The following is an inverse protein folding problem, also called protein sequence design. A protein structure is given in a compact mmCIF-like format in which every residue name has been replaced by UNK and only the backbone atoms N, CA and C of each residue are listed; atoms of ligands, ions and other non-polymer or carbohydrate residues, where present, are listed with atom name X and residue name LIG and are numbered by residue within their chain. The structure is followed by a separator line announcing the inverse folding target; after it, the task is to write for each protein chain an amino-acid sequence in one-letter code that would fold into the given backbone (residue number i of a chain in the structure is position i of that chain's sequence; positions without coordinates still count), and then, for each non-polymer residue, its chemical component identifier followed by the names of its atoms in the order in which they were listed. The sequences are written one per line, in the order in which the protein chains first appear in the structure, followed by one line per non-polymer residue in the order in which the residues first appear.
data_IF_375979792868
#
_entry.id   IF_375979792868
#
_cell.length_a   1.000
_cell.length_b   1.000
_cell.length_c   1.000
_cell.angle_alpha   90.00
_cell.angle_beta   90.00
_cell.angle_gamma   90.00
#
_symmetry.space_group_name_H-M   'P 1'
#
loop_
_entity.id
_entity.type
_entity.pdbx_description
1 polymer ?
#
# COMPACT_ATOMS: atom_id res chain seq x y z
N UNK A 1 7.04 -17.43 0.68
CA UNK A 1 7.46 -15.93 1.70
C UNK A 1 6.53 -14.78 2.22
N UNK A 2 6.08 -14.77 3.31
CA UNK A 2 5.35 -14.20 4.21
C UNK A 2 6.15 -12.82 4.55
N UNK A 3 4.94 -11.89 5.16
CA UNK A 3 5.30 -10.64 4.99
C UNK A 3 5.78 -10.56 6.31
N UNK A 4 6.81 -9.84 6.66
CA UNK A 4 7.29 -9.04 8.05
C UNK A 4 6.53 -7.96 8.58
N UNK A 5 5.92 -8.44 9.98
CA UNK A 5 5.06 -6.96 9.89
C UNK A 5 5.94 -6.49 11.26
N UNK A 6 7.00 -7.29 11.43
CA UNK A 6 7.69 -6.09 12.50
C UNK A 6 8.51 -5.49 12.15
N UNK A 7 9.05 -5.51 10.87
CA UNK A 7 10.12 -4.88 10.50
C UNK A 7 10.01 -3.31 10.57
N UNK A 8 10.83 -2.35 10.84
CA UNK A 8 10.51 -0.95 11.20
C UNK A 8 11.86 -0.45 9.80
N UNK A 9 12.19 -1.38 8.86
CA UNK A 9 13.39 -0.48 7.57
C UNK A 9 12.14 0.29 6.89
N UNK A 10 12.91 1.61 6.46
CA UNK A 10 12.20 2.26 5.59
C UNK A 10 11.56 2.03 4.70
N UNK A 11 12.44 1.07 3.97
CA UNK A 11 12.32 0.81 2.44
C UNK A 11 11.54 -0.20 2.72
N UNK A 12 11.49 -0.92 3.53
CA UNK A 12 10.16 -2.13 3.65
C UNK A 12 9.09 -1.57 3.97
N UNK A 13 8.89 -0.42 4.72
CA UNK A 13 7.96 -0.07 5.00
C UNK A 13 6.87 0.93 4.39
N UNK A 14 7.68 1.37 2.97
CA UNK A 14 7.27 1.90 2.16
C UNK A 14 6.91 1.00 1.15
N UNK A 15 7.25 -0.12 0.80
CA UNK A 15 6.80 -0.96 -0.09
C UNK A 15 5.57 -1.88 0.97
N UNK A 16 5.23 -1.48 2.02
CA UNK A 16 3.63 -2.10 2.57
C UNK A 16 3.08 -0.78 1.90
N UNK A 17 3.22 0.57 2.40
CA UNK A 17 2.34 1.45 1.97
C UNK A 17 1.81 1.69 0.27
N UNK A 18 3.03 1.40 -0.43
CA UNK A 18 2.75 1.02 -1.62
C UNK A 18 1.68 0.09 -2.23
N UNK A 19 2.07 -0.88 -1.56
CA UNK A 19 1.07 -1.95 -1.85
C UNK A 19 -0.23 -2.16 -1.52
N UNK A 20 -0.12 -1.23 -0.14
CA UNK A 20 -1.67 -1.04 0.31
C UNK A 20 -2.35 -0.16 -0.42
N UNK A 21 -2.21 0.80 -0.90
CA UNK A 21 -2.36 1.42 -1.48
C UNK A 21 -2.46 1.15 -3.18
N UNK A 22 -2.05 0.26 -3.59
CA UNK A 22 -2.48 -0.32 -5.07
C UNK A 22 -3.55 -0.90 -4.76
N UNK A 23 -3.59 -2.00 -4.11
CA UNK A 23 -4.77 -2.82 -3.45
C UNK A 23 -6.00 -2.06 -3.52
N UNK A 24 -6.02 -1.31 -2.86
CA UNK A 24 -7.47 -0.03 -2.29
C UNK A 24 -7.96 0.27 -3.47
N UNK A 25 -7.08 1.00 -4.04
CA UNK A 25 -7.46 1.63 -5.69
C UNK A 25 -7.86 0.76 -6.36
N UNK A 26 -7.14 -0.25 -6.59
CA UNK A 26 -7.60 -1.87 -7.96
C UNK A 26 -8.89 -2.31 -6.89
N UNK A 27 -9.46 -2.36 -5.94
CA UNK A 27 -10.50 -2.90 -5.38
C UNK A 27 -11.89 -2.13 -6.11
N UNK A 28 -11.57 -1.33 -6.24
CA UNK A 28 -12.99 -0.03 -7.10
C UNK A 28 -13.13 0.08 -8.48
N UNK A 29 -11.80 -0.98 -8.98
CA UNK A 29 -12.10 -1.13 -10.58
C UNK A 29 -12.80 -2.38 -11.19
N UNK A 30 -13.94 -1.70 -11.96
CA UNK A 30 -14.59 -2.64 -12.58
C UNK A 30 -14.07 -4.18 -13.27
N UNK A 31 -14.51 -4.86 -13.55
CA UNK A 31 -13.43 -6.17 -13.58
C UNK A 31 -12.76 -6.03 -14.95
N UNK A 32 -13.40 -5.18 -16.35
CA UNK A 32 -12.90 -5.39 -17.53
C UNK A 32 -11.94 -3.86 -17.26
N UNK A 33 -11.25 -3.31 -16.14
CA UNK A 33 -11.08 -2.09 -16.14
C UNK A 33 -9.73 -2.90 -16.07
N UNK A 34 -8.30 -2.14 -17.42
CA UNK A 34 -7.30 -2.64 -17.30
C UNK A 34 -6.00 -1.27 -16.95
N UNK A 35 -6.79 -0.43 -16.76
CA UNK A 35 -5.71 0.82 -16.40
C UNK A 35 -5.26 0.86 -15.10
N UNK A 36 -3.66 1.11 -14.77
CA UNK A 36 -3.02 1.36 -13.96
C UNK A 36 -3.35 2.07 -13.01
N UNK A 37 -3.32 1.48 -11.31
CA UNK A 37 -3.55 2.15 -10.32
C UNK A 37 -2.71 3.48 -10.57
N UNK A 38 -2.56 4.27 -9.38
CA UNK A 38 -1.79 5.48 -9.20
C UNK A 38 -0.65 5.17 -8.58
N UNK A 39 -0.42 4.08 -7.86
CA UNK A 39 0.93 3.46 -7.30
C UNK A 39 1.76 2.67 -8.38
N UNK A 40 1.06 1.90 -9.43
CA UNK A 40 1.72 1.67 -10.04
C UNK A 40 2.07 2.90 -11.50
N UNK A 41 1.42 3.69 -11.50
CA UNK A 41 1.89 5.02 -12.28
C UNK A 41 2.98 5.69 -11.70
N UNK A 42 2.94 6.00 -10.58
CA UNK A 42 4.02 6.55 -10.31
C UNK A 42 5.56 5.52 -9.32
N UNK A 43 5.59 4.32 -10.07
CA UNK A 43 5.94 3.69 -9.63
C UNK A 43 7.35 3.93 -9.05
N UNK A 44 8.20 4.07 -10.22
CA UNK A 44 9.63 4.80 -10.77
C UNK A 44 9.81 6.15 -9.79
N UNK A 45 8.92 6.93 -9.76
CA UNK A 45 9.24 8.07 -8.82
C UNK A 45 9.21 7.73 -7.59
N UNK A 46 8.25 6.95 -6.76
CA UNK A 46 8.54 6.70 -5.69
C UNK A 46 9.42 5.79 -4.98
N UNK A 47 9.86 5.13 -5.80
CA UNK A 47 11.42 4.48 -5.58
C UNK A 47 12.42 5.64 -5.75
N UNK A 48 12.81 6.44 -6.51
CA UNK A 48 13.45 7.46 -6.13
C UNK A 48 13.25 8.80 -5.17
N UNK A 49 11.45 8.85 -5.02
CA UNK A 49 11.32 9.96 -4.24
C UNK A 49 10.29 9.34 -3.18
N UNK A 50 10.76 8.89 -2.56
CA UNK A 50 9.45 7.70 -1.79
C UNK A 50 8.80 9.03 -0.92
N UNK A 51 8.51 9.99 -0.13
CA UNK A 51 7.83 10.55 0.50
C UNK A 51 7.60 11.94 -0.25
N UNK A 52 7.97 12.55 -0.97
CA UNK A 52 7.11 13.19 -1.54
C UNK A 52 6.23 12.29 -2.54
N UNK A 53 6.82 11.22 -2.94
CA UNK A 53 5.62 10.67 -4.13
C UNK A 53 4.67 10.31 -3.34
N UNK A 54 4.81 9.71 -2.08
CA UNK A 54 3.89 8.61 -1.56
C UNK A 54 2.53 9.89 -0.54
N UNK A 55 2.80 11.44 -1.08
CA UNK A 55 1.84 12.33 -0.33
C UNK A 55 1.09 12.04 -2.10
N UNK A 56 1.69 12.46 -2.59
CA UNK A 56 0.88 12.12 -4.16
C UNK A 56 0.26 11.49 -4.09
N UNK A 57 0.61 9.80 -4.27
CA UNK A 57 -0.24 8.55 -4.51
C UNK A 57 -1.72 8.82 -3.14
N UNK A 58 -1.21 9.07 -1.79
CA UNK A 58 -2.06 8.74 -0.84
C UNK A 58 -3.42 9.50 -0.97
N UNK A 59 -2.76 11.03 -1.47
CA UNK A 59 -4.10 12.22 -1.95
C UNK A 59 -4.64 11.74 -3.25
N UNK A 60 -4.14 10.98 -3.80
CA UNK A 60 -4.92 10.59 -4.83
C UNK A 60 -5.73 9.07 -4.94
N UNK A 61 -5.32 8.68 -3.87
CA UNK A 61 -6.26 7.76 -3.28
C UNK A 61 -7.63 7.57 -2.46
N UNK A 62 -7.60 9.18 -2.40
CA UNK A 62 -8.84 9.48 -1.32
C UNK A 62 -10.42 9.15 -2.11
N UNK A 63 -10.51 9.85 -3.35
CA UNK A 63 -11.64 9.57 -4.44
C UNK A 63 -12.06 7.65 -4.12
N UNK A 64 -11.21 7.39 -4.67
CA UNK A 64 -11.22 5.96 -4.53
C UNK A 64 -11.86 5.33 -2.86
N UNK A 65 -11.22 5.70 -2.13
CA UNK A 65 -11.88 5.19 -0.62
C UNK A 65 -13.17 5.92 -0.33
N UNK A 66 -13.30 7.34 -0.94
CA UNK A 66 -15.01 7.61 -0.70
C UNK A 66 -15.79 6.59 -1.31
N UNK A 67 -15.23 5.69 -2.86
CA UNK A 67 -16.50 4.96 -3.37
C UNK A 67 -16.72 3.43 -2.82
N UNK A 68 -15.86 3.17 -1.74
CA UNK A 68 -15.77 1.96 -1.59
C UNK A 68 -16.63 1.83 -0.78
N UNK A 69 -17.15 3.01 -0.08
CA UNK A 69 -17.83 2.80 1.47
C UNK A 69 -16.76 3.01 2.67
N UNK A 70 -17.54 2.93 3.89
CA UNK A 70 -17.75 3.45 5.03
C UNK A 70 -16.48 2.18 5.71
N UNK A 71 -16.64 1.16 5.83
CA UNK A 71 -16.17 -0.40 6.23
C UNK A 71 -14.47 -0.51 5.25
N UNK A 72 -14.74 -0.80 3.83
CA UNK A 72 -13.71 -0.48 3.28
C UNK A 72 -12.56 0.42 3.88
N UNK A 73 -13.53 1.99 3.70
CA UNK A 73 -12.04 3.24 3.52
C UNK A 73 -11.43 3.11 5.10
N UNK A 74 -12.24 2.68 6.12
CA UNK A 74 -11.68 2.59 7.41
C UNK A 74 -10.53 1.38 7.38
N UNK A 75 -11.17 0.29 7.10
CA UNK A 75 -10.16 -0.78 6.78
C UNK A 75 -8.55 -0.12 6.24
N UNK A 76 -8.57 0.45 5.24
CA UNK A 76 -6.94 0.70 4.55
C UNK A 76 -6.90 1.82 5.33
N UNK A 77 -7.18 2.81 5.31
CA UNK A 77 -6.71 4.05 6.68
C UNK A 77 -6.18 3.72 7.78
N UNK A 78 -6.80 2.58 8.01
CA UNK A 78 -6.33 1.75 9.35
C UNK A 78 -4.66 1.68 9.36
N UNK A 79 -4.55 0.19 8.28
CA UNK A 79 -3.20 -0.34 7.67
C UNK A 79 -2.11 1.17 7.45
N UNK A 80 -2.81 1.73 6.31
CA UNK A 80 -2.14 3.07 6.39
C UNK A 80 -1.28 3.68 7.76
N UNK A 81 -2.48 3.77 8.46
CA UNK A 81 -2.02 4.62 9.69
C UNK A 81 -1.07 3.41 10.30
N UNK A 82 -1.44 2.19 10.69
CA UNK A 82 -0.18 0.96 11.36
C UNK A 82 1.15 1.13 10.92
N UNK A 83 1.24 1.14 9.56
CA UNK A 83 2.24 1.06 8.49
C UNK A 83 3.02 2.70 8.94
N UNK A 84 2.40 3.36 8.63
CA UNK A 84 3.07 4.50 9.13
C UNK A 84 3.61 4.97 10.91
N UNK A 85 2.93 4.68 11.61
CA UNK A 85 3.36 4.08 12.77
C UNK A 85 4.68 3.76 13.08
N UNK A 86 5.12 3.10 12.39
CA UNK A 86 5.84 1.59 12.68
C UNK A 86 7.31 2.48 11.91
N UNK A 87 7.46 3.98 11.43
CA UNK A 87 8.35 4.42 10.76
C UNK A 87 9.29 4.67 12.26
N UNK A 88 10.46 5.04 12.20
CA UNK A 88 11.58 5.65 13.04
C UNK A 88 11.67 6.74 13.48
N UNK A 89 12.15 7.98 14.24
CA UNK A 89 12.12 9.00 13.71
C UNK A 89 11.63 9.44 12.32
N UNK A 90 13.08 10.35 12.01
CA UNK A 90 12.32 10.88 11.05
C UNK A 90 12.69 10.51 9.64
N UNK A 91 12.48 8.99 9.63
CA UNK A 91 12.69 8.23 8.44
C UNK A 91 11.63 8.09 7.48
N UNK A 92 10.21 8.56 8.03
CA UNK A 92 9.40 8.90 7.13
C UNK A 92 9.12 10.11 5.99
N UNK A 93 10.05 10.75 6.47
CA UNK A 93 10.39 12.25 6.27
C UNK A 93 11.43 12.06 4.67
N UNK A 94 12.40 10.66 5.09
CA UNK A 94 13.65 10.61 4.60
C UNK A 94 13.07 10.54 2.96
N UNK A 95 13.58 11.22 2.26
CA UNK A 95 13.14 11.15 0.82
C UNK A 95 14.19 10.68 -0.36
N UNK A 96 15.10 9.67 0.27
CA UNK A 96 16.48 9.37 -0.38
C UNK A 96 15.69 7.96 -1.46
N UNK A 97 16.52 7.74 -2.38
CA UNK A 97 16.55 6.10 -2.52
C UNK A 97 15.78 5.23 -2.02
N UNK A 98 14.88 4.53 -2.55
CA UNK A 98 14.51 3.07 -1.53
C UNK A 98 15.57 2.22 -2.60
N UNK A 99 16.04 1.13 -1.48
CA UNK A 99 16.71 0.09 -2.16
C UNK A 99 15.94 -1.75 -2.73
N UNK A 100 15.80 -1.95 -2.77
CA UNK A 100 15.12 -3.22 -3.72
C UNK A 100 14.37 -3.57 -2.36
N UNK A 101 14.82 -3.56 -1.32
CA UNK A 101 14.03 -4.36 -0.03
C UNK A 101 12.40 -3.98 -0.32
N UNK A 102 12.20 -2.67 -0.96
CA UNK A 102 10.94 -2.30 -0.93
C UNK A 102 9.84 -3.02 -1.89
N UNK A 103 10.42 -3.92 -3.01
CA UNK A 103 10.28 -4.42 -3.55
C UNK A 103 9.53 -5.79 -3.13
N UNK A 104 10.02 -6.16 -2.32
CA UNK A 104 10.26 -7.35 -1.64
C UNK A 104 8.96 -7.04 -0.79
N UNK A 105 9.53 -6.16 -0.27
CA UNK A 105 7.87 -5.31 0.70
C UNK A 105 6.67 -5.56 0.18
N UNK A 106 6.31 -5.06 -0.99
CA UNK A 106 5.34 -4.89 -1.95
C UNK A 106 4.91 -6.17 -1.90
N UNK A 107 5.45 -7.00 -2.69
CA UNK A 107 5.17 -8.18 -2.88
C UNK A 107 4.57 -9.12 -2.37
N UNK A 108 5.08 -9.13 -1.30
CA UNK A 108 4.49 -9.84 0.52
C UNK A 108 2.96 -9.16 1.09
N UNK A 109 3.35 -7.85 0.68
CA UNK A 109 2.37 -7.03 1.60
C UNK A 109 0.68 -7.41 0.23
N UNK A 110 1.19 -7.58 -0.45
CA UNK A 110 0.11 -7.63 -2.02
C UNK A 110 -0.52 -8.95 -1.68
N UNK A 111 0.05 -9.80 -1.27
CA UNK A 111 0.25 -11.46 -1.54
C UNK A 111 -0.97 -11.51 0.37
N UNK A 112 -0.18 -11.00 0.91
CA UNK A 112 -0.82 -11.24 2.48
C UNK A 112 -2.47 -10.69 1.94
N UNK A 113 -2.53 -9.73 1.40
CA UNK A 113 -3.95 -9.04 1.41
C UNK A 113 -4.85 -9.63 0.65
N UNK A 114 -4.34 -10.49 -0.44
CA UNK A 114 -4.78 -11.10 -1.32
C UNK A 114 -5.53 -12.81 -0.85
N UNK A 115 -4.56 -12.88 0.25
CA UNK A 115 -4.58 -14.22 0.64
C UNK A 115 -5.62 -13.74 1.62
N UNK A 116 -5.49 -12.82 2.90
CA UNK A 116 -6.43 -12.93 3.78
C UNK A 116 -7.80 -12.65 2.91
N UNK A 117 -8.30 -11.97 1.99
CA UNK A 117 -9.96 -11.93 1.32
C UNK A 117 -9.96 -13.09 1.07
N UNK A 118 -9.20 -13.72 0.39
CA UNK A 118 -9.91 -15.45 -0.13
C UNK A 118 -9.87 -16.17 1.19
N UNK A 119 -9.59 -16.44 2.32
CA UNK A 119 -9.94 -16.88 3.36
C UNK A 119 -11.09 -15.99 4.42
N UNK A 120 -10.96 -14.40 4.03
CA UNK A 120 -12.44 -14.10 4.46
C UNK A 120 -13.44 -14.84 3.61
N UNK A 121 -13.59 -14.95 2.84
CA UNK A 121 -14.63 -15.31 1.84
C UNK A 121 -14.78 -16.40 2.19
N UNK A 122 -13.96 -17.47 2.59
CA UNK A 122 -14.42 -18.94 2.48
C UNK A 122 -15.17 -19.28 3.99
N UNK A 123 -14.51 -18.39 4.96
CA UNK A 123 -14.98 -18.13 5.97
C UNK A 123 -16.68 -18.01 6.17
N UNK A 124 -16.85 -16.81 5.42
CA UNK A 124 -18.72 -16.85 4.74
C UNK A 124 -19.17 -17.89 4.68
N UNK A 125 -18.57 -18.86 3.86
CA UNK A 125 -19.21 -20.05 2.83
C UNK A 125 -19.62 -21.10 3.69
#
# INVERSE_FOLDING_TARGET
MSLDKESHSRDYLYGRLLAVADVAEASTYAREDSRPTNAKRFFEAFSNHPYQTWDVIYKSLRPYLDRMGRGGSVRYERMINEITSMFEHDEFKNNSPLSPEFLHAYSCQVNELYTKKTNDNQEEE
#
